data_IF_116639077699
#
_entry.id   IF_116639077699
#
_cell.length_a   1.000
_cell.length_b   1.000
_cell.length_c   1.000
_cell.angle_alpha   90.00
_cell.angle_beta   90.00
_cell.angle_gamma   90.00
#
_symmetry.space_group_name_H-M   'P 1'
#
loop_
_entity.id
_entity.type
_entity.pdbx_description
1 polymer ?
#
# COMPACT_ATOMS: atom_id res chain seq x y z
N UNK A 1 -14.31 8.48 10.38
CA UNK A 1 -14.04 9.14 8.58
C UNK A 1 -14.11 7.74 7.62
N UNK A 2 -14.10 9.18 6.43
CA UNK A 2 -14.43 7.64 5.28
C UNK A 2 -13.29 7.09 5.35
N UNK A 3 -12.20 6.84 5.41
CA UNK A 3 -10.92 6.69 4.91
C UNK A 3 -10.74 5.35 6.21
N UNK A 4 -10.65 4.09 5.27
CA UNK A 4 -9.92 2.72 6.27
C UNK A 4 -8.84 2.08 6.18
N UNK A 5 -8.07 2.77 5.10
CA UNK A 5 -6.72 2.17 5.08
C UNK A 5 -5.94 3.56 4.23
N UNK A 6 -4.75 3.45 4.41
CA UNK A 6 -4.04 4.92 3.77
C UNK A 6 -2.33 4.60 3.66
N UNK A 7 -1.98 4.74 2.69
CA UNK A 7 -0.26 4.83 2.49
C UNK A 7 0.06 6.38 2.14
N UNK A 8 1.81 6.92 2.58
CA UNK A 8 2.14 7.69 2.45
C UNK A 8 3.35 7.94 2.12
N UNK A 9 3.52 8.73 1.00
CA UNK A 9 5.26 8.07 0.32
C UNK A 9 5.77 7.54 -0.37
N UNK A 10 4.64 6.52 -0.75
CA UNK A 10 5.53 5.33 -1.26
C UNK A 10 6.19 5.39 -2.70
N UNK A 11 7.42 4.98 -2.61
CA UNK A 11 8.03 4.25 -3.89
C UNK A 11 7.22 3.47 -4.51
N UNK A 12 6.95 4.28 -6.15
CA UNK A 12 6.55 3.41 -6.80
C UNK A 12 7.20 2.23 -7.48
N UNK A 13 8.75 2.68 -7.58
CA UNK A 13 9.92 1.30 -7.72
C UNK A 13 9.49 0.27 -7.06
N UNK A 14 9.83 0.15 -5.52
CA UNK A 14 9.38 -0.71 -4.98
C UNK A 14 8.85 -1.88 -5.45
N UNK A 15 7.26 -1.55 -6.06
CA UNK A 15 6.27 -2.22 -6.86
C UNK A 15 6.35 -2.65 -7.77
N UNK A 16 7.22 -1.40 -8.69
CA UNK A 16 6.99 -1.95 -10.33
C UNK A 16 8.25 -2.05 -10.75
N UNK A 17 9.48 -2.23 -10.17
CA UNK A 17 10.57 -2.79 -10.45
C UNK A 17 11.68 -0.87 -10.54
N UNK A 18 12.52 -1.18 -10.81
CA UNK A 18 13.52 -0.43 -11.77
C UNK A 18 14.17 -1.03 -12.47
N UNK A 19 14.74 -0.85 -14.04
CA UNK A 19 15.11 -1.56 -15.11
C UNK A 19 16.11 -2.74 -14.47
N UNK A 20 15.42 -3.89 -15.02
CA UNK A 20 16.05 -5.09 -14.41
C UNK A 20 14.82 -6.09 -13.15
N UNK A 21 14.44 -5.01 -12.66
CA UNK A 21 13.73 -5.92 -11.39
C UNK A 21 12.28 -6.60 -12.39
N UNK A 22 11.88 -7.52 -12.06
CA UNK A 22 10.74 -8.26 -12.14
C UNK A 22 9.44 -7.51 -11.73
N UNK A 23 8.33 -6.60 -12.67
CA UNK A 23 7.16 -5.73 -12.28
C UNK A 23 6.51 -6.92 -11.61
N UNK A 24 6.31 -6.50 -9.96
CA UNK A 24 5.47 -7.25 -9.55
C UNK A 24 3.70 -6.97 -9.59
N UNK A 25 2.72 -7.84 -9.66
CA UNK A 25 1.09 -7.98 -9.35
C UNK A 25 0.63 -7.87 -7.82
N UNK A 26 1.89 -6.54 -6.97
CA UNK A 26 1.16 -6.86 -5.03
C UNK A 26 1.68 -5.75 -4.92
N UNK A 27 0.70 -5.11 -4.16
CA UNK A 27 1.42 -3.81 -4.14
C UNK A 27 0.98 -3.83 -2.41
N UNK A 28 1.98 -4.31 -1.51
CA UNK A 28 2.30 -4.70 -0.02
C UNK A 28 2.38 -3.32 0.80
N UNK A 29 1.83 -3.80 1.67
CA UNK A 29 2.02 -2.96 3.46
C UNK A 29 1.75 -4.00 4.61
N UNK A 30 2.49 -3.45 5.07
CA UNK A 30 3.05 -3.92 6.63
C UNK A 30 1.79 -2.80 7.33
N UNK A 31 1.01 -3.45 8.00
CA UNK A 31 -0.31 -3.09 8.66
C UNK A 31 -0.47 -3.22 10.01
N UNK A 32 -0.17 -2.31 10.81
CA UNK A 32 -0.22 -2.75 12.60
C UNK A 32 -2.07 -2.97 12.87
N UNK A 33 -2.04 -4.31 13.58
CA UNK A 33 -3.85 -4.52 14.13
C UNK A 33 -3.54 -4.75 15.32
N UNK A 34 -3.62 -4.11 16.38
CA UNK A 34 -3.29 -4.21 17.77
C UNK A 34 -1.89 -4.37 17.92
N UNK A 35 -0.82 -5.47 18.73
CA UNK A 35 0.27 -5.62 18.76
C UNK A 35 0.57 -7.16 17.44
N UNK A 36 -0.12 -6.83 16.18
CA UNK A 36 0.17 -8.09 15.33
C UNK A 36 0.41 -6.89 14.45
N UNK A 37 1.53 -7.41 13.13
CA UNK A 37 2.37 -7.07 11.85
C UNK A 37 1.13 -8.12 11.11
N UNK A 38 0.54 -7.67 10.01
CA UNK A 38 -0.25 -7.50 8.81
C UNK A 38 0.12 -6.95 7.80
N UNK A 39 1.27 -8.26 6.47
CA UNK A 39 1.38 -8.12 5.40
C UNK A 39 -0.04 -8.17 4.53
N UNK A 40 -0.58 -6.44 3.88
CA UNK A 40 -1.67 -6.84 3.46
C UNK A 40 -1.10 -6.26 1.83
N UNK A 41 -2.26 -6.81 0.40
CA UNK A 41 -2.01 -6.07 -0.85
C UNK A 41 -3.42 -5.32 -1.04
N UNK A 42 -2.74 -3.82 -1.25
CA UNK A 42 -3.54 -2.78 -1.41
C UNK A 42 -4.04 -2.70 -3.19
N UNK A 43 -3.65 -3.75 -3.87
CA UNK A 43 -3.71 -3.14 -5.27
C UNK A 43 -5.40 -3.42 -5.94
N UNK A 44 -6.23 -3.76 -5.67
CA UNK A 44 -7.47 -3.93 -5.51
C UNK A 44 -8.21 -2.64 -4.69
N UNK A 45 -7.20 -1.89 -4.20
CA UNK A 45 -7.50 -0.25 -3.41
C UNK A 45 -8.73 0.52 -4.26
N UNK A 46 -9.87 1.11 -3.86
CA UNK A 46 -10.76 2.29 -4.14
C UNK A 46 -10.50 3.29 -3.82
N UNK A 47 -10.35 4.78 -3.96
CA UNK A 47 -10.94 5.69 -3.06
C UNK A 47 -9.77 6.90 -4.16
N UNK A 48 -8.89 7.76 -3.13
CA UNK A 48 -8.14 8.83 -3.93
C UNK A 48 -6.73 8.97 -4.04
N UNK A 49 -5.56 9.42 -4.51
CA UNK A 49 -4.52 8.78 -4.76
C UNK A 49 -3.64 10.57 -5.42
N UNK A 50 -2.61 10.91 -4.57
CA UNK A 50 -1.77 11.62 -5.06
C UNK A 50 -0.20 11.15 -5.27
N UNK A 51 -0.05 12.12 -6.21
CA UNK A 51 1.49 11.93 -7.19
C UNK A 51 2.50 12.76 -6.96
N UNK A 52 3.55 12.55 -6.50
CA UNK A 52 4.77 13.55 -5.62
C UNK A 52 5.58 13.97 -6.59
N UNK A 53 6.27 15.00 -6.79
CA UNK A 53 8.21 15.08 -7.31
C UNK A 53 8.34 15.92 -6.56
N UNK A 54 9.48 15.81 -5.58
CA UNK A 54 10.04 16.20 -4.71
C UNK A 54 9.15 17.64 -4.18
N UNK A 55 8.66 16.64 -3.20
CA UNK A 55 7.46 16.76 -2.13
C UNK A 55 6.76 17.36 -2.91
N UNK A 56 6.24 17.81 -4.02
CA UNK A 56 4.82 18.64 -4.82
C UNK A 56 3.75 18.19 -5.36
N UNK A 57 2.67 18.03 -4.78
CA UNK A 57 1.73 17.40 -5.69
C UNK A 57 1.77 17.83 -7.18
N UNK A 58 1.92 17.27 -7.86
CA UNK A 58 2.02 17.61 -9.52
C UNK A 58 0.54 16.28 -10.31
N UNK A 59 0.05 15.61 -9.08
CA UNK A 59 -1.24 14.79 -10.02
C UNK A 59 -1.92 14.32 -8.73
N UNK A 60 -3.55 14.58 -8.78
CA UNK A 60 -4.38 13.84 -8.23
C UNK A 60 -5.38 12.81 -8.91
N UNK A 61 -5.49 11.74 -8.66
CA UNK A 61 -6.33 11.03 -9.42
C UNK A 61 -7.50 10.23 -8.20
N UNK A 62 -8.32 9.48 -8.81
CA UNK A 62 -9.44 8.72 -8.49
C UNK A 62 -9.64 7.49 -8.80
N UNK A 63 -9.88 6.31 -7.85
CA UNK A 63 -10.12 4.89 -8.66
C UNK A 63 -11.12 4.58 -7.93
N UNK A 64 -12.25 4.20 -8.47
CA UNK A 64 -13.45 3.68 -9.20
C UNK A 64 -13.82 2.77 -9.77
N UNK A 65 -13.43 2.37 -11.16
CA UNK A 65 -13.70 1.27 -12.00
C UNK A 65 -12.47 0.29 -12.32
N UNK A 66 -11.50 0.93 -12.21
CA UNK A 66 -10.30 0.32 -12.21
C UNK A 66 -9.36 0.08 -11.00
N UNK A 67 -8.21 -0.81 -10.38
CA UNK A 67 -7.80 -0.98 -9.40
C UNK A 67 -6.70 0.17 -9.33
N UNK A 68 -5.95 0.24 -7.97
CA UNK A 68 -5.12 1.36 -7.79
C UNK A 68 -3.78 0.85 -8.35
N UNK A 69 -3.72 -0.37 -8.17
CA UNK A 69 -1.76 -0.49 -8.76
C UNK A 69 -2.23 -0.62 -10.39
N UNK A 70 -3.10 -0.92 -10.75
CA UNK A 70 -3.00 -0.88 -12.39
C UNK A 70 -3.57 0.84 -12.64
N UNK A 71 -4.04 1.65 -11.93
CA UNK A 71 -3.56 2.70 -12.07
C UNK A 71 -2.67 3.69 -11.88
N UNK A 72 -1.64 3.57 -10.87
CA UNK A 72 -0.24 3.85 -10.87
C UNK A 72 0.46 2.81 -11.38
N UNK A 73 0.69 2.18 -11.97
CA UNK A 73 1.26 1.35 -13.25
C UNK A 73 1.15 2.16 -14.57
N UNK A 74 0.23 2.41 -14.80
CA UNK A 74 -0.19 3.06 -16.16
C UNK A 74 0.51 4.70 -15.93
N UNK A 75 0.92 5.56 -14.96
CA UNK A 75 1.08 6.81 -14.39
C UNK A 75 2.87 6.33 -14.35
N UNK A 76 3.33 5.21 -14.10
CA UNK A 76 4.68 5.07 -13.78
C UNK A 76 5.16 4.35 -15.47
N UNK A 77 4.33 4.04 -16.05
CA UNK A 77 4.73 3.49 -17.17
C UNK A 77 5.32 5.06 -18.21
N UNK A 78 4.46 5.78 -18.24
CA UNK A 78 4.33 7.11 -18.95
C UNK A 78 5.40 7.72 -18.67
N UNK A 79 6.19 8.40 -19.62
CA UNK A 79 7.67 8.88 -19.61
C UNK A 79 7.21 10.65 -19.17
N UNK A 80 6.51 10.57 -19.46
CA UNK A 80 5.59 11.90 -19.55
C UNK A 80 5.34 12.30 -17.90
N UNK A 81 4.80 11.39 -17.54
CA UNK A 81 4.26 12.00 -16.17
C UNK A 81 5.97 12.18 -15.17
N UNK A 82 6.27 13.29 -14.63
CA UNK A 82 7.42 12.80 -14.22
C UNK A 82 6.94 13.24 -12.79
N UNK A 83 7.14 12.08 -12.07
CA UNK A 83 6.74 11.43 -10.01
C UNK A 83 7.19 10.79 -10.10
N UNK A 84 7.93 10.71 -8.21
CA UNK A 84 9.06 9.97 -7.78
C UNK A 84 8.11 9.13 -6.27
N UNK A 85 6.90 9.98 -6.01
CA UNK A 85 6.39 9.05 -5.13
C UNK A 85 4.69 9.07 -4.94
N UNK A 86 3.81 8.40 -4.60
CA UNK A 86 2.81 8.78 -4.52
C UNK A 86 1.94 8.22 -2.49
N UNK A 87 0.87 8.94 -2.83
CA UNK A 87 0.10 8.46 -1.18
C UNK A 87 -1.06 8.08 -1.81
N UNK A 88 -1.86 7.51 -1.06
CA UNK A 88 -3.14 6.47 -1.38
C UNK A 88 -3.81 7.19 -0.45
N UNK A 89 -5.55 7.17 -0.04
CA UNK A 89 -6.39 6.75 0.41
C UNK A 89 -7.75 6.05 0.27
N UNK A 90 -7.77 4.99 1.00
CA UNK A 90 -8.61 3.50 0.37
C UNK A 90 -9.80 4.07 1.02
N UNK A 91 -11.26 3.90 0.26
CA UNK A 91 -12.44 3.45 1.24
C UNK A 91 -12.83 2.32 1.52
N UNK A 92 -11.66 1.68 0.76
CA UNK A 92 -11.89 -0.10 1.43
C UNK A 92 -11.33 -0.84 2.17
N UNK A 93 -12.33 -1.61 2.92
CA UNK A 93 -11.69 -2.30 4.32
C UNK A 93 -10.45 -3.19 4.54
N UNK A 94 -9.45 -3.24 4.88
CA UNK A 94 -8.32 -3.97 4.98
C UNK A 94 -8.79 -5.31 5.64
N UNK A 95 -9.08 -6.59 5.36
CA UNK A 95 -9.34 -7.72 5.14
C UNK A 95 -8.03 -9.07 6.07
N UNK A 96 -8.25 -8.58 7.39
CA UNK A 96 -6.40 -9.34 7.79
C UNK A 96 -6.64 -11.12 7.54
N UNK A 97 -7.32 -11.28 7.17
CA UNK A 97 -7.90 -12.79 6.92
C UNK A 97 -7.12 -13.37 5.54
N UNK A 98 -7.55 -12.68 4.85
CA UNK A 98 -7.58 -12.60 3.31
C UNK A 98 -6.26 -12.06 2.31
N UNK A 99 -5.50 -11.31 3.69
CA UNK A 99 -4.33 -10.46 3.17
C UNK A 99 -4.61 -9.32 2.29
N UNK A 100 -5.84 -8.70 1.98
CA UNK A 100 -6.44 -8.31 0.92
C UNK A 100 -7.12 -7.32 1.31
N UNK A 101 -7.28 -6.03 0.44
CA UNK A 101 -8.59 -5.17 1.22
C UNK A 101 -9.45 -5.72 0.23
N UNK A 102 -10.76 -5.38 0.97
CA UNK A 102 -12.11 -5.70 0.55
C UNK A 102 -12.83 -5.33 -0.67
N UNK A 103 -13.68 -5.76 -1.56
CA UNK A 103 -14.43 -5.17 -2.04
C UNK A 103 -15.52 -3.71 -1.86
N UNK A 104 -15.31 -2.77 -2.79
CA UNK A 104 -16.64 -1.93 -1.86
C UNK A 104 -17.72 -2.33 -2.29
N UNK A 105 -18.88 -1.83 -1.06
CA UNK A 105 -20.28 -2.29 -1.79
C UNK A 105 -20.82 -0.66 -1.93
N UNK A 106 -21.71 -0.76 -3.07
CA UNK A 106 -22.11 0.34 -3.69
C UNK A 106 -22.87 1.76 -3.01
N UNK A 107 -23.80 1.22 -1.77
CA UNK A 107 -23.66 2.16 -0.89
C UNK A 107 -22.96 2.16 0.47
N UNK A 108 -23.00 3.63 0.47
CA UNK A 108 -22.07 4.26 0.94
C UNK A 108 -22.53 5.58 1.92
N UNK A 109 -22.93 5.97 3.29
CA UNK A 109 -23.36 6.65 4.00
C UNK A 109 -22.50 7.38 4.80
N UNK A 110 -22.69 9.21 4.63
CA UNK A 110 -21.67 9.24 5.68
C UNK A 110 -22.37 10.95 6.14
N UNK A 111 -22.62 11.81 7.39
CA UNK A 111 -22.89 12.67 7.43
C UNK A 111 -21.44 13.82 6.71
N UNK A 112 -22.08 14.92 6.59
CA UNK A 112 -21.36 16.37 6.13
C UNK A 112 -20.28 16.11 7.44
N UNK A 113 -20.36 16.24 8.64
CA UNK A 113 -19.30 16.04 9.46
C UNK A 113 -18.06 15.30 9.07
N UNK A 114 -18.28 14.14 8.80
CA UNK A 114 -17.04 13.41 8.33
C UNK A 114 -16.86 13.22 7.20
N UNK A 115 -17.31 13.64 6.44
CA UNK A 115 -16.59 14.28 4.49
C UNK A 115 -16.02 15.72 5.16
N UNK A 116 -16.20 16.43 5.86
CA UNK A 116 -15.80 18.02 5.85
C UNK A 116 -13.92 16.99 6.39
N UNK A 117 -14.15 16.08 8.01
CA UNK A 117 -12.86 16.08 8.50
C UNK A 117 -12.12 15.04 7.46
N UNK A 118 -12.55 14.05 7.17
CA UNK A 118 -12.00 13.69 5.92
C UNK A 118 -11.21 14.19 4.96
N UNK A 119 -11.48 15.31 4.34
CA UNK A 119 -11.12 16.40 3.09
C UNK A 119 -10.13 16.79 4.14
N UNK A 120 -10.32 17.49 4.52
CA UNK A 120 -9.44 18.35 5.69
C UNK A 120 -8.23 17.37 6.04
N UNK A 121 -8.52 16.24 6.38
CA UNK A 121 -7.19 15.04 6.62
C UNK A 121 -6.69 14.67 5.64
N UNK A 122 -6.91 14.61 4.49
CA UNK A 122 -6.31 14.34 3.02
C UNK A 122 -5.63 15.39 3.03
N UNK A 123 -6.12 16.80 2.58
CA UNK A 123 -5.07 17.86 2.38
C UNK A 123 -4.29 18.24 3.56
N UNK A 124 -4.23 18.05 4.18
CA UNK A 124 -3.26 18.14 5.55
C UNK A 124 -1.66 16.97 5.06
N UNK A 125 -1.84 15.49 4.87
CA UNK A 125 -1.43 14.84 4.94
C UNK A 125 -0.85 14.86 3.38
N UNK A 126 -1.53 15.49 2.54
CA UNK A 126 -0.73 15.34 0.75
C UNK A 126 -0.20 16.59 0.78
N UNK A 127 -0.79 17.63 0.90
CA UNK A 127 -0.36 19.68 1.08
C UNK A 127 0.74 19.46 1.80
N UNK A 128 1.01 18.91 2.83
CA UNK A 128 1.72 19.34 4.21
C UNK A 128 2.04 21.25 4.39
N UNK A 129 0.90 21.55 4.44
CA UNK A 129 0.88 22.96 4.54
C UNK A 129 1.72 23.58 5.41
N UNK A 130 2.34 24.37 5.34
CA UNK A 130 3.63 25.01 6.30
C UNK A 130 3.02 25.07 7.76
N UNK A 131 1.67 25.54 8.09
CA UNK A 131 1.14 25.73 9.66
C UNK A 131 0.68 24.44 9.86
N UNK A 132 0.36 23.92 9.58
CA UNK A 132 0.03 22.78 9.87
C UNK A 132 0.84 21.52 10.05
N UNK A 133 1.53 21.67 11.86
CA UNK A 133 2.46 21.44 12.26
C UNK A 133 2.43 19.69 12.36
N UNK A 134 1.52 19.18 12.45
CA UNK A 134 1.23 17.58 12.74
C UNK A 134 0.34 16.77 11.31
N UNK A 135 0.93 15.86 11.15
CA UNK A 135 -0.09 14.59 10.47
C UNK A 135 -1.48 14.77 10.75
N UNK A 136 -2.67 14.75 9.69
CA UNK A 136 -4.01 14.40 10.45
C UNK A 136 -3.52 13.14 10.29
N UNK A 137 -4.56 12.59 11.58
CA UNK A 137 -4.88 11.40 12.00
C UNK A 137 -6.40 11.29 10.62
N UNK A 138 -6.21 9.77 10.47
CA UNK A 138 -7.31 8.76 10.11
C UNK A 138 -8.08 8.46 11.08
N UNK A 139 -8.79 8.22 12.07
CA UNK A 139 -9.45 7.51 13.45
C UNK A 139 -9.87 6.54 12.42
N UNK A 140 -9.82 5.24 12.87
CA UNK A 140 -10.08 3.68 12.77
C UNK A 140 -9.58 3.40 11.01
N UNK A 141 -8.78 3.91 10.53
CA UNK A 141 -8.02 3.77 9.37
C UNK A 141 -6.62 2.85 9.78
N UNK A 142 -6.27 1.77 8.54
CA UNK A 142 -5.26 1.14 9.26
C UNK A 142 -4.13 2.08 8.24
N UNK A 143 -2.93 2.48 8.59
CA UNK A 143 -1.75 2.60 8.20
C UNK A 143 -1.15 1.98 7.51
N UNK A 144 -0.71 2.31 6.40
CA UNK A 144 0.15 1.33 5.59
C UNK A 144 1.55 1.49 5.56
N UNK A 145 2.46 0.95 5.98
CA UNK A 145 4.10 1.14 5.76
C UNK A 145 4.49 0.31 4.56
N UNK A 146 4.99 1.29 3.02
CA UNK A 146 5.05 -0.06 2.12
C UNK A 146 6.45 -0.61 2.86
N UNK A 147 5.95 -1.86 1.98
CA UNK A 147 6.94 -3.32 2.43
C UNK A 147 8.06 -2.99 1.04
N UNK A 148 9.29 -2.72 2.11
CA UNK A 148 10.66 -3.11 1.33
C UNK A 148 11.01 -4.42 0.77
N UNK A 149 11.17 -4.28 -0.46
CA UNK A 149 11.50 -5.17 -1.04
C UNK A 149 12.96 -5.41 -1.04
N UNK A 150 13.84 -4.53 -1.02
CA UNK A 150 15.22 -4.66 -0.97
C UNK A 150 15.74 -5.69 0.32
N UNK A 151 15.04 -5.66 1.32
CA UNK A 151 15.47 -6.61 2.64
C UNK A 151 15.01 -8.25 2.36
N UNK A 152 14.04 -8.40 1.37
CA UNK A 152 13.52 -9.50 0.87
C UNK A 152 14.90 -10.49 0.57
N UNK A 153 16.05 -10.37 0.07
CA UNK A 153 17.24 -11.38 0.04
C UNK A 153 18.47 -10.84 0.97
N UNK A 154 18.41 -10.51 2.36
CA UNK A 154 19.16 -10.76 3.15
C UNK A 154 19.82 -12.41 2.51
N UNK A 155 21.22 -12.59 2.55
CA UNK A 155 21.37 -13.84 2.21
C UNK A 155 21.15 -15.15 3.29
N UNK A 156 20.75 -14.59 4.62
CA UNK A 156 20.16 -15.35 5.08
C UNK A 156 18.90 -15.74 5.54
N UNK A 157 17.67 -14.86 4.92
CA UNK A 157 16.58 -15.00 4.21
C UNK A 157 16.62 -16.10 3.54
N UNK A 158 17.20 -16.02 1.97
CA UNK A 158 17.60 -17.00 1.04
C UNK A 158 17.82 -18.45 1.62
N UNK A 159 18.93 -18.57 2.01
CA UNK A 159 19.00 -19.92 2.75
C UNK A 159 18.52 -20.05 3.78
N UNK A 160 17.44 -19.46 4.66
CA UNK A 160 15.93 -19.99 5.33
C UNK A 160 14.77 -20.68 4.31
N UNK A 161 14.92 -19.81 3.27
CA UNK A 161 13.52 -20.38 2.64
C UNK A 161 14.37 -21.54 1.32
N UNK A 162 15.18 -21.61 1.48
CA UNK A 162 16.18 -22.78 0.51
C UNK A 162 16.00 -23.96 1.39
N UNK A 163 16.81 -24.17 2.92
CA UNK A 163 16.92 -24.91 4.05
C UNK A 163 14.96 -25.64 3.99
N UNK A 164 14.15 -24.96 3.91
CA UNK A 164 12.64 -24.81 4.39
C UNK A 164 12.35 -25.40 2.80
N UNK A 165 12.64 -25.60 1.52
CA UNK A 165 12.16 -26.40 0.14
C UNK A 165 13.33 -27.66 0.28
N UNK A 166 14.60 -27.25 0.74
CA UNK A 166 15.15 -29.07 0.77
C UNK A 166 14.32 -29.65 1.86
N UNK A 167 13.97 -29.93 2.80
CA UNK A 167 13.35 -30.36 3.72
C UNK A 167 12.23 -30.45 3.20
N UNK A 168 11.31 -30.08 2.24
CA UNK A 168 9.82 -30.50 1.59
C UNK A 168 10.44 -31.87 0.71
N UNK A 169 11.36 -30.60 -0.40
CA UNK A 169 11.98 -32.26 -1.49
C UNK A 169 12.49 -33.27 -1.17
N UNK A 170 13.20 -33.60 0.38
CA UNK A 170 14.32 -34.60 0.53
C UNK A 170 13.74 -34.65 1.82
N UNK A 171 12.11 -35.27 2.42
CA UNK A 171 12.31 -35.58 3.80
C UNK A 171 12.67 -36.44 4.94
N UNK A 172 13.53 -36.08 5.07
CA UNK A 172 14.14 -37.14 6.10
C UNK A 172 13.52 -38.30 6.24
N UNK A 173 13.81 -39.16 5.57
CA UNK A 173 13.71 -41.12 5.95
C UNK A 173 13.53 -40.89 7.73
N UNK A 174 12.53 -41.30 8.23
CA UNK A 174 12.58 -41.32 9.69
C UNK A 174 13.29 -42.92 9.82
N UNK A 175 14.76 -43.10 9.99
CA UNK A 175 14.97 -44.34 10.49
C UNK A 175 14.01 -45.34 11.56
N UNK A 176 13.56 -46.24 11.37
CA UNK A 176 12.13 -46.98 12.22
C UNK A 176 13.79 -47.94 12.85
N UNK A 177 13.54 -47.66 14.16
CA UNK A 177 14.69 -48.95 15.37
C UNK A 177 13.21 -49.62 15.40
#
# INVERSE_FOLDING_TARGET
>A
MIIKAYGLNWDPKLIYGYKGLVARKCFKGDVRNKDKHFEIDFWKTRGIYTLFRNFEIVYVGKVTDMNLGDRIRNHFNNIGDHWDTFSFFSFTKVNFATRNVSTVTDSFHSNRSTVIKTLEAILINTAEPYLNKQEARFPDAFRAIQYDYTNDKSITDIYKKLEKIEKKLFPSKRKNK
#
